data_IF_886740866616
#
_entry.id   IF_886740866616
#
_cell.length_a   1.000
_cell.length_b   1.000
_cell.length_c   1.000
_cell.angle_alpha   90.00
_cell.angle_beta   90.00
_cell.angle_gamma   90.00
#
_symmetry.space_group_name_H-M   'P 1'
#
loop_
_entity.id
_entity.type
_entity.pdbx_description
1 polymer ?
#
# COMPACT_ATOMS: atom_id res chain seq x y z
N UNK A 1 -23.43 52.04 -25.92
CA UNK A 1 -22.21 51.19 -25.15
C UNK A 1 -23.14 50.07 -24.55
N UNK A 2 -24.19 50.35 -23.88
CA UNK A 2 -24.68 49.76 -22.74
C UNK A 2 -24.88 48.56 -23.21
N UNK A 3 -25.10 47.93 -24.69
CA UNK A 3 -25.64 46.21 -25.25
C UNK A 3 -24.64 45.74 -25.05
N UNK A 4 -22.72 46.37 -25.54
CA UNK A 4 -21.97 45.65 -25.36
C UNK A 4 -21.36 44.94 -23.82
N UNK A 5 -21.50 46.30 -22.89
CA UNK A 5 -21.10 46.09 -22.04
C UNK A 5 -22.02 44.36 -21.21
N UNK A 6 -23.52 44.56 -21.28
CA UNK A 6 -24.05 43.24 -20.94
C UNK A 6 -24.31 42.28 -21.74
N UNK A 7 -23.62 42.15 -23.13
CA UNK A 7 -22.71 40.59 -23.68
C UNK A 7 -21.51 40.40 -22.75
N UNK A 8 -20.79 41.06 -22.52
CA UNK A 8 -18.69 40.87 -21.91
C UNK A 8 -19.58 40.42 -20.56
N UNK A 9 -20.59 40.95 -19.99
CA UNK A 9 -21.23 40.35 -18.33
C UNK A 9 -21.62 39.20 -18.62
N UNK A 10 -22.33 38.73 -19.31
CA UNK A 10 -23.19 37.22 -19.96
C UNK A 10 -21.56 36.39 -19.70
N UNK A 11 -20.78 36.69 -20.83
CA UNK A 11 -19.63 35.65 -21.35
C UNK A 11 -18.86 35.94 -19.88
N UNK A 12 -18.36 36.29 -18.96
CA UNK A 12 -17.90 36.23 -17.73
C UNK A 12 -18.50 35.66 -16.78
N UNK A 13 -20.16 35.29 -16.45
CA UNK A 13 -20.62 34.42 -16.22
C UNK A 13 -20.73 32.80 -16.22
N UNK A 14 -20.68 32.88 -17.66
CA UNK A 14 -20.45 31.22 -18.60
C UNK A 14 -19.33 31.05 -17.91
N UNK A 15 -18.44 31.42 -18.49
CA UNK A 15 -17.12 31.20 -18.34
C UNK A 15 -16.51 30.92 -16.76
N UNK A 16 -17.27 31.75 -16.05
CA UNK A 16 -16.98 31.14 -14.25
C UNK A 16 -17.79 30.27 -13.70
N UNK A 17 -18.93 29.80 -14.34
CA UNK A 17 -19.54 29.59 -13.80
C UNK A 17 -19.06 27.44 -14.38
N UNK A 18 -18.40 27.79 -15.41
CA UNK A 18 -18.14 26.47 -16.12
C UNK A 18 -16.40 26.02 -15.11
N UNK A 19 -16.05 26.83 -14.94
CA UNK A 19 -15.01 26.19 -13.85
C UNK A 19 -15.33 26.13 -12.60
N UNK A 20 -16.35 26.48 -12.01
CA UNK A 20 -16.78 26.37 -10.62
C UNK A 20 -16.99 24.83 -10.94
N UNK A 21 -17.91 24.22 -12.07
CA UNK A 21 -18.18 22.90 -11.83
C UNK A 21 -17.62 22.11 -12.11
N UNK A 22 -16.31 21.70 -12.86
CA UNK A 22 -15.09 21.58 -13.06
C UNK A 22 -14.41 21.14 -11.60
N UNK A 23 -14.26 22.31 -10.93
CA UNK A 23 -13.64 22.14 -9.22
C UNK A 23 -14.72 21.45 -8.27
N UNK A 24 -16.20 21.17 -8.59
CA UNK A 24 -17.05 20.14 -7.71
C UNK A 24 -16.37 18.95 -7.83
N UNK A 25 -16.10 18.11 -9.48
CA UNK A 25 -16.36 16.89 -9.86
C UNK A 25 -15.11 16.20 -9.46
N UNK A 26 -14.15 16.54 -8.58
CA UNK A 26 -12.51 16.19 -9.00
C UNK A 26 -12.38 15.91 -6.97
N UNK A 27 -13.56 16.35 -6.37
CA UNK A 27 -13.56 15.78 -5.28
C UNK A 27 -14.33 15.26 -3.99
N UNK A 28 -15.03 14.41 -4.94
CA UNK A 28 -15.99 13.10 -4.35
C UNK A 28 -15.30 12.01 -5.02
N UNK A 29 -14.09 11.41 -5.30
CA UNK A 29 -13.87 10.00 -4.80
C UNK A 29 -14.23 9.71 -3.57
N UNK A 30 -15.44 9.55 -3.20
CA UNK A 30 -15.93 9.00 -1.94
C UNK A 30 -15.01 8.13 -1.24
N UNK A 31 -13.59 8.09 -0.86
CA UNK A 31 -13.31 7.51 0.25
C UNK A 31 -14.61 6.72 0.65
N UNK A 32 -14.65 5.63 0.93
CA UNK A 32 -15.64 5.04 2.10
C UNK A 32 -15.00 4.66 2.94
N UNK A 33 -14.97 5.29 3.81
CA UNK A 33 -14.20 5.02 5.08
C UNK A 33 -15.55 4.88 5.81
N UNK A 34 -15.38 3.36 6.12
CA UNK A 34 -16.47 3.31 6.83
C UNK A 34 -15.98 3.01 7.62
N UNK A 35 -15.87 4.06 8.83
CA UNK A 35 -16.43 4.41 10.28
C UNK A 35 -17.17 3.12 10.74
N UNK A 36 -17.20 1.99 10.70
CA UNK A 36 -17.19 0.70 11.46
C UNK A 36 -16.91 1.17 12.65
N UNK A 37 -17.88 1.78 13.60
CA UNK A 37 -17.04 2.57 15.07
C UNK A 37 -16.86 0.80 15.50
N UNK A 38 -15.60 0.31 15.91
CA UNK A 38 -14.55 -0.44 15.72
C UNK A 38 -14.44 -0.24 17.66
N UNK A 39 -15.05 -0.92 18.27
CA UNK A 39 -15.19 -0.89 19.43
C UNK A 39 -13.32 -1.07 19.66
N UNK A 40 -12.73 -0.13 20.34
CA UNK A 40 -11.10 -0.54 20.44
C UNK A 40 -10.14 -1.36 21.06
N UNK A 41 -10.84 -2.12 22.11
CA UNK A 41 -10.88 -2.87 23.29
C UNK A 41 -11.00 -4.17 22.66
N UNK A 42 -12.02 -4.27 21.74
CA UNK A 42 -12.01 -6.35 20.78
C UNK A 42 -10.76 -6.39 20.75
N UNK A 43 -11.08 -8.01 21.02
CA UNK A 43 -10.08 -8.29 20.87
C UNK A 43 -9.72 -9.36 19.66
N UNK A 44 -9.20 -9.28 18.95
CA UNK A 44 -9.02 -10.33 17.77
C UNK A 44 -7.63 -10.87 17.83
N UNK A 45 -8.04 -12.39 17.86
CA UNK A 45 -7.19 -13.39 18.35
C UNK A 45 -7.48 -14.92 16.94
N UNK A 46 -5.99 -15.24 16.67
CA UNK A 46 -4.96 -15.44 15.75
C UNK A 46 -5.61 -17.04 15.58
N UNK A 47 -6.32 -17.36 16.59
CA UNK A 47 -6.50 -18.78 17.12
C UNK A 47 -5.67 -19.86 18.14
N UNK A 48 -3.88 -19.52 18.57
CA UNK A 48 -3.05 -19.85 19.01
C UNK A 48 -2.80 -19.17 20.23
N UNK A 49 -3.84 -18.79 21.01
CA UNK A 49 -3.82 -18.12 21.88
C UNK A 49 -2.84 -16.33 21.65
N UNK A 50 -2.72 -16.08 20.70
CA UNK A 50 -2.36 -14.11 20.01
C UNK A 50 -3.98 -13.39 20.05
N UNK A 51 -3.64 -12.87 20.90
CA UNK A 51 -4.99 -11.73 20.64
C UNK A 51 -3.69 -10.49 20.97
N UNK A 52 -4.54 -9.54 20.28
CA UNK A 52 -4.52 -8.15 20.16
C UNK A 52 -5.86 -7.35 19.86
N UNK A 53 -6.04 -6.02 20.46
CA UNK A 53 -6.77 -5.10 20.48
C UNK A 53 -7.19 -5.06 18.69
N UNK A 54 -8.14 -4.72 18.51
CA UNK A 54 -8.40 -3.66 17.02
C UNK A 54 -8.18 -2.25 17.18
N UNK A 55 -7.37 -1.69 18.16
CA UNK A 55 -6.89 -0.24 18.26
C UNK A 55 -5.28 -0.39 17.56
N UNK A 56 -4.52 -1.42 18.41
CA UNK A 56 -3.21 -2.10 17.91
C UNK A 56 -3.32 -2.38 16.70
N UNK A 57 -4.19 -3.54 16.32
CA UNK A 57 -4.10 -3.80 14.72
C UNK A 57 -3.76 -2.94 14.39
N UNK A 58 -4.89 -1.66 14.02
CA UNK A 58 -4.78 -0.34 12.84
C UNK A 58 -3.45 0.33 13.63
N UNK A 59 -3.06 0.33 14.59
CA UNK A 59 -1.66 0.86 14.69
C UNK A 59 -1.06 0.20 14.01
N UNK A 60 -0.50 -0.92 14.03
CA UNK A 60 0.28 -1.90 13.09
C UNK A 60 0.28 -1.77 11.61
N UNK A 61 -0.89 -1.25 10.92
CA UNK A 61 -1.27 -1.07 9.68
C UNK A 61 -0.94 0.27 9.70
N UNK A 62 -1.31 0.93 10.23
CA UNK A 62 -0.85 2.38 9.77
C UNK A 62 0.87 3.32 10.24
N UNK A 63 1.69 2.20 10.82
CA UNK A 63 2.95 1.99 11.31
C UNK A 63 3.58 2.11 9.56
N UNK A 64 4.62 3.71 9.57
CA UNK A 64 5.57 3.83 8.75
C UNK A 64 6.56 2.37 8.27
N UNK A 65 6.34 1.78 9.00
CA UNK A 65 7.29 0.40 8.73
C UNK A 65 6.83 -0.51 8.30
N UNK A 66 4.88 -0.95 8.07
CA UNK A 66 4.45 -1.90 7.61
C UNK A 66 4.69 -2.66 6.58
N UNK A 67 4.84 -1.76 5.57
CA UNK A 67 5.80 -2.50 4.57
C UNK A 67 6.52 -3.33 3.85
N UNK A 68 7.69 -2.55 5.29
CA UNK A 68 8.74 -3.26 5.60
C UNK A 68 8.53 -4.87 6.32
N UNK A 69 7.86 -4.47 7.05
CA UNK A 69 7.58 -5.99 7.64
C UNK A 69 6.76 -6.56 7.08
N UNK A 70 5.40 -6.25 6.09
CA UNK A 70 4.48 -6.68 5.46
C UNK A 70 5.54 -7.87 4.41
N UNK A 71 6.52 -7.13 3.40
CA UNK A 71 7.76 -7.51 2.93
C UNK A 71 8.30 -8.46 2.65
N UNK A 72 8.96 -8.47 3.90
CA UNK A 72 9.87 -9.16 4.63
C UNK A 72 9.54 -11.12 4.94
N UNK A 73 8.13 -10.64 5.51
CA UNK A 73 7.10 -11.55 6.11
C UNK A 73 7.12 -12.60 4.56
N UNK A 74 6.27 -11.73 3.89
CA UNK A 74 6.00 -12.23 2.49
C UNK A 74 6.70 -12.84 1.60
N UNK A 75 8.24 -12.53 1.73
CA UNK A 75 9.53 -13.37 0.98
C UNK A 75 9.51 -14.38 1.86
N UNK A 76 9.74 -14.38 3.27
CA UNK A 76 10.08 -15.35 3.98
C UNK A 76 8.88 -16.41 3.50
N UNK A 77 7.40 -16.34 3.71
CA UNK A 77 6.37 -17.41 3.65
C UNK A 77 6.58 -18.10 1.80
N UNK A 78 6.88 -17.09 0.85
CA UNK A 78 7.16 -17.38 -0.42
C UNK A 78 8.59 -18.25 -0.95
N UNK A 79 9.46 -17.99 -0.61
CA UNK A 79 11.02 -18.62 -0.79
C UNK A 79 11.74 -19.20 0.04
N UNK A 80 11.29 -19.39 1.65
CA UNK A 80 11.70 -20.22 2.40
C UNK A 80 11.04 -20.90 3.31
N UNK A 81 10.02 -21.25 3.08
CA UNK A 81 8.90 -22.52 4.04
C UNK A 81 9.02 -23.47 2.42
N UNK A 82 9.15 -24.63 3.05
CA UNK A 82 8.81 -25.99 2.25
C UNK A 82 7.69 -26.32 1.43
N UNK A 83 6.56 -25.32 1.85
CA UNK A 83 5.15 -25.26 1.22
C UNK A 83 5.45 -24.40 -0.10
N UNK A 84 5.47 -23.03 0.21
CA UNK A 84 6.09 -21.98 -0.70
C UNK A 84 6.82 -22.53 -1.65
N UNK A 85 8.03 -22.97 -1.46
CA UNK A 85 8.99 -23.39 -2.58
C UNK A 85 8.26 -24.82 -3.74
N UNK A 86 7.55 -25.13 -3.16
CA UNK A 86 6.34 -25.63 -4.10
C UNK A 86 5.53 -25.40 -5.04
N UNK A 87 5.34 -23.78 -4.90
CA UNK A 87 4.20 -23.57 -5.98
C UNK A 87 5.09 -22.71 -6.74
N UNK A 88 6.42 -22.07 -7.36
CA UNK A 88 7.42 -21.55 -8.05
C UNK A 88 8.59 -22.49 -8.60
N UNK A 89 9.16 -22.19 -9.98
CA UNK A 89 10.31 -22.71 -10.37
C UNK A 89 11.23 -22.07 -10.05
N UNK A 90 11.88 -21.85 -8.96
CA UNK A 90 12.60 -21.54 -8.29
C UNK A 90 13.79 -21.97 -8.68
N UNK A 91 15.41 -21.55 -9.14
CA UNK A 91 16.34 -21.76 -9.26
C UNK A 91 17.28 -21.44 -7.82
N UNK A 92 18.16 -22.06 -7.82
CA UNK A 92 19.46 -22.26 -6.56
C UNK A 92 19.81 -20.93 -6.42
N UNK A 93 20.17 -20.09 -7.72
CA UNK A 93 20.43 -18.90 -8.01
C UNK A 93 19.07 -17.33 -7.61
N UNK A 94 18.06 -18.26 -8.16
CA UNK A 94 17.03 -16.92 -7.69
C UNK A 94 16.98 -17.14 -6.36
N UNK A 95 16.86 -18.10 -5.77
CA UNK A 95 16.89 -18.23 -3.96
C UNK A 95 18.09 -17.60 -3.26
N UNK A 96 19.31 -17.99 -4.14
CA UNK A 96 20.50 -17.03 -3.14
C UNK A 96 20.10 -15.26 -3.47
N UNK A 97 19.44 -14.88 -4.47
CA UNK A 97 19.10 -13.64 -4.91
C UNK A 97 18.13 -13.04 -4.02
N UNK A 98 16.92 -14.07 -3.83
CA UNK A 98 15.70 -13.35 -3.45
C UNK A 98 16.53 -13.12 -1.50
N UNK A 99 17.20 -14.67 -1.12
CA UNK A 99 17.83 -14.08 -0.24
C UNK A 99 18.31 -12.79 0.85
N UNK A 100 19.65 -12.43 -0.24
CA UNK A 100 20.34 -11.35 -0.04
C UNK A 100 19.52 -9.92 -0.43
N UNK A 101 18.75 -10.50 -1.55
CA UNK A 101 17.60 -9.01 -1.02
C UNK A 101 17.04 -8.58 -0.10
N UNK A 102 16.38 -9.65 0.90
CA UNK A 102 15.68 -10.07 2.06
C UNK A 102 16.41 -9.16 3.36
N UNK A 103 17.72 -9.75 3.02
CA UNK A 103 18.55 -9.56 3.99
C UNK A 103 18.89 -8.07 3.88
N UNK A 104 19.76 -7.68 2.64
CA UNK A 104 19.76 -6.14 2.47
C UNK A 104 18.94 -5.53 2.59
N UNK A 105 17.05 -5.24 2.43
CA UNK A 105 16.30 -4.54 2.62
C UNK A 105 15.34 -4.65 4.23
N UNK A 106 16.13 -5.45 4.65
CA UNK A 106 15.29 -5.97 6.14
C UNK A 106 16.89 -4.42 6.98
N UNK A 107 17.66 -4.94 6.58
CA UNK A 107 18.51 -3.87 7.33
C UNK A 107 18.37 -2.90 7.24
N UNK A 108 18.17 -2.18 6.07
CA UNK A 108 17.92 -0.75 5.36
C UNK A 108 16.54 -0.32 6.37
N UNK A 109 15.67 -1.52 6.38
CA UNK A 109 14.16 -0.84 7.19
C UNK A 109 14.11 -1.08 8.81
N UNK A 110 15.22 -2.06 9.08
CA UNK A 110 16.01 -1.99 10.42
C UNK A 110 16.68 -0.30 11.25
N UNK A 111 17.41 0.01 9.83
CA UNK A 111 18.26 1.42 9.98
C UNK A 111 17.17 2.49 10.06
N UNK A 112 15.93 2.48 9.24
CA UNK A 112 15.20 3.71 9.35
C UNK A 112 14.87 3.85 8.13
N UNK A 113 16.09 3.54 7.28
CA UNK A 113 15.72 4.10 5.54
C UNK A 113 14.49 3.08 4.89
N UNK A 114 13.59 3.60 4.99
CA UNK A 114 12.03 2.84 5.03
C UNK A 114 12.23 2.45 3.19
N UNK A 115 12.36 3.54 2.57
CA UNK A 115 11.73 3.38 0.88
C UNK A 115 12.90 3.04 0.40
N UNK A 116 14.28 3.29 0.86
CA UNK A 116 15.29 1.84 -0.19
C UNK A 116 15.18 0.69 0.36
N UNK A 117 14.99 0.34 1.45
CA UNK A 117 14.57 -1.06 2.40
C UNK A 117 13.24 -1.80 1.81
N UNK A 118 11.85 -0.70 1.25
CA UNK A 118 10.84 -1.47 0.79
C UNK A 118 11.57 -1.88 -0.88
N UNK A 119 12.19 -0.84 -1.56
CA UNK A 119 12.59 -0.51 -2.71
C UNK A 119 13.32 -2.55 -3.02
N UNK A 120 14.43 -2.31 -2.11
CA UNK A 120 15.04 -3.85 -2.09
C UNK A 120 13.85 -5.47 -2.25
N UNK A 121 13.16 -4.86 -1.39
CA UNK A 121 11.95 -6.02 -1.01
C UNK A 121 11.41 -5.85 -2.15
N UNK A 122 10.81 -5.13 -2.62
CA UNK A 122 9.74 -5.23 -4.00
C UNK A 122 10.79 -5.97 -5.28
N UNK A 123 12.43 -6.19 -4.84
CA UNK A 123 13.16 -6.24 -6.09
C UNK A 123 12.90 -8.23 -6.12
N UNK A 124 12.92 -8.22 -4.73
CA UNK A 124 12.71 -9.55 -4.39
C UNK A 124 11.28 -10.40 -4.56
N UNK A 125 10.34 -9.40 -4.16
CA UNK A 125 8.78 -9.86 -4.92
C UNK A 125 8.94 -10.21 -6.32
N UNK A 126 9.43 -9.37 -6.99
CA UNK A 126 9.66 -9.63 -8.36
C UNK A 126 10.37 -10.57 -8.87
N UNK A 127 11.06 -11.03 -8.46
CA UNK A 127 11.86 -12.40 -8.87
C UNK A 127 10.52 -13.96 -7.88
N UNK A 128 10.35 -13.31 -6.90
CA UNK A 128 9.36 -14.61 -6.84
C UNK A 128 7.93 -14.76 -7.87
N UNK A 129 7.49 -13.33 -8.23
CA UNK A 129 6.33 -12.96 -8.93
C UNK A 129 6.51 -13.93 -10.45
N UNK A 130 7.93 -13.71 -10.89
CA UNK A 130 8.26 -14.37 -12.17
C UNK A 130 8.86 -15.65 -11.65
N UNK A 131 9.11 -16.42 -11.03
CA UNK A 131 8.93 -17.96 -10.83
C UNK A 131 7.74 -18.53 -10.75
N UNK A 132 6.44 -18.06 -10.64
CA UNK A 132 5.35 -18.32 -10.10
C UNK A 132 4.76 -19.61 -11.52
N UNK A 133 4.40 -20.92 -11.01
CA UNK A 133 3.93 -21.72 -11.54
C UNK A 133 2.69 -21.60 -11.79
N UNK A 134 2.34 -20.83 -13.48
CA UNK A 134 0.72 -20.59 -14.14
C UNK A 134 0.03 -21.88 -13.83
#
# INVERSE_FOLDING_TARGET
MLKKLVILAVLVIIVGLGVFFVYEKQETAIKESSTIASDPEKKICDGKENCTTESEYQKSIQADDYKCKYYVNYIWSESERAYGKKQYRYTEENLKKIQALKDEGKSLCEAGKLKDGEKKLEEAIKIINFTMLN
#
